data_IF_193164811493
#
_entry.id   IF_193164811493
#
_cell.length_a   1.000
_cell.length_b   1.000
_cell.length_c   1.000
_cell.angle_alpha   90.00
_cell.angle_beta   90.00
_cell.angle_gamma   90.00
#
_symmetry.space_group_name_H-M   'P 1'
#
loop_
_entity.id
_entity.type
_entity.pdbx_description
1 polymer ?
#
# COMPACT_ATOMS: atom_id res chain seq x y z
N UNK A 1 22.43 -63.27 6.02
CA UNK A 1 21.63 -61.83 4.48
C UNK A 1 21.70 -60.65 5.94
N UNK A 2 22.93 -59.57 5.13
CA UNK A 2 22.92 -58.41 6.14
C UNK A 2 21.86 -57.38 5.11
N UNK A 3 21.10 -56.89 6.09
CA UNK A 3 20.96 -54.96 5.02
C UNK A 3 21.21 -54.14 5.55
N UNK A 4 21.30 -53.86 4.10
CA UNK A 4 22.49 -52.38 4.13
C UNK A 4 21.23 -51.53 3.92
N UNK A 5 21.30 -50.90 5.00
CA UNK A 5 20.49 -49.94 5.55
C UNK A 5 21.29 -48.29 4.41
N UNK A 6 21.22 -47.92 3.12
CA UNK A 6 21.58 -46.69 2.66
C UNK A 6 21.02 -45.84 3.38
N UNK A 7 20.88 -45.16 4.39
CA UNK A 7 21.21 -43.48 5.06
C UNK A 7 21.54 -42.73 3.72
N UNK A 8 20.52 -42.61 2.88
CA UNK A 8 20.09 -41.34 1.65
C UNK A 8 20.25 -40.08 2.44
N UNK A 9 20.30 -39.75 3.52
CA UNK A 9 20.11 -38.48 4.53
C UNK A 9 21.50 -37.54 4.46
N UNK A 10 22.59 -37.85 3.56
CA UNK A 10 23.87 -36.69 3.69
C UNK A 10 23.71 -36.13 2.71
N UNK A 11 23.55 -36.44 1.35
CA UNK A 11 23.97 -35.79 0.32
C UNK A 11 23.23 -34.49 -0.12
N UNK A 12 22.21 -33.62 0.54
CA UNK A 12 21.56 -32.74 0.41
C UNK A 12 21.54 -31.42 1.76
N UNK A 13 22.77 -31.82 2.42
CA UNK A 13 23.11 -30.75 3.65
C UNK A 13 23.50 -29.81 3.00
N UNK A 14 23.32 -28.66 3.14
CA UNK A 14 23.90 -27.19 2.50
C UNK A 14 24.85 -26.73 4.05
N UNK A 15 26.28 -26.68 3.39
CA UNK A 15 27.32 -25.99 4.65
C UNK A 15 26.68 -25.50 5.39
N UNK A 16 26.87 -25.85 7.00
CA UNK A 16 26.72 -23.92 7.39
C UNK A 16 27.16 -23.09 7.04
N UNK A 17 26.62 -22.11 7.26
CA UNK A 17 26.58 -20.72 6.83
C UNK A 17 26.51 -20.40 5.27
N UNK A 18 25.85 -21.74 4.44
CA UNK A 18 25.68 -21.36 2.74
C UNK A 18 24.54 -20.02 2.69
N UNK A 19 23.82 -20.02 3.43
CA UNK A 19 23.22 -18.93 3.32
C UNK A 19 23.42 -17.62 3.98
N UNK A 20 23.49 -16.27 3.71
CA UNK A 20 23.58 -15.37 4.56
C UNK A 20 23.20 -15.04 5.29
N UNK A 21 23.35 -14.49 6.66
CA UNK A 21 22.82 -14.32 7.72
C UNK A 21 21.48 -13.29 7.54
N UNK A 22 20.14 -13.59 7.86
CA UNK A 22 19.09 -12.82 7.45
C UNK A 22 19.28 -11.20 8.15
N UNK A 23 19.41 -9.93 7.66
CA UNK A 23 19.30 -9.38 8.08
C UNK A 23 18.53 -8.65 9.27
N UNK A 24 19.39 -8.00 10.49
CA UNK A 24 18.41 -7.68 11.49
C UNK A 24 17.07 -6.42 10.88
N UNK A 25 15.35 -6.91 11.97
CA UNK A 25 14.76 -5.34 11.38
C UNK A 25 15.66 -3.90 11.65
N UNK A 26 15.37 -3.57 10.85
CA UNK A 26 15.97 -1.74 11.55
C UNK A 26 14.62 -0.89 11.68
N UNK A 27 14.58 0.41 12.05
CA UNK A 27 13.45 1.58 12.40
C UNK A 27 14.23 2.79 11.34
N UNK A 28 12.84 2.95 11.29
CA UNK A 28 12.65 4.39 10.72
C UNK A 28 11.81 5.26 10.97
N UNK A 29 12.17 6.56 10.60
CA UNK A 29 11.02 7.46 11.34
C UNK A 29 10.08 8.66 10.34
N UNK A 30 9.38 8.76 10.04
CA UNK A 30 8.32 9.49 9.68
C UNK A 30 8.03 10.40 10.49
N UNK A 31 7.96 11.85 9.85
CA UNK A 31 7.90 13.71 10.20
C UNK A 31 6.87 13.56 9.74
N UNK A 32 5.56 13.82 10.73
CA UNK A 32 4.50 13.88 10.06
C UNK A 32 4.29 15.73 10.09
N UNK A 33 3.26 16.25 9.06
CA UNK A 33 3.22 17.61 9.23
C UNK A 33 2.72 18.64 10.27
N UNK A 34 1.99 17.99 10.97
CA UNK A 34 1.89 18.65 12.73
C UNK A 34 3.37 18.67 13.71
N UNK A 35 4.52 18.08 13.40
CA UNK A 35 5.77 18.30 13.73
C UNK A 35 5.92 16.75 14.83
N UNK A 36 4.12 15.82 14.68
CA UNK A 36 4.88 14.38 15.22
C UNK A 36 5.72 13.35 14.29
N UNK A 37 6.30 12.42 15.45
CA UNK A 37 6.90 11.21 14.82
C UNK A 37 6.48 10.32 14.77
N UNK A 38 6.27 9.44 13.44
CA UNK A 38 5.90 7.94 13.46
C UNK A 38 7.00 6.79 13.22
N UNK A 39 7.09 6.22 14.29
CA UNK A 39 8.35 5.58 13.95
C UNK A 39 7.84 4.45 13.57
N UNK A 40 8.67 3.47 12.51
CA UNK A 40 7.80 2.33 12.13
C UNK A 40 9.06 1.20 12.13
N UNK A 41 9.26 -0.16 12.47
CA UNK A 41 10.19 -1.11 12.23
C UNK A 41 9.62 -1.77 10.47
N UNK A 42 10.78 -1.91 10.21
CA UNK A 42 11.43 -2.39 8.74
C UNK A 42 11.89 -3.58 8.64
N UNK A 43 10.79 -4.35 7.71
CA UNK A 43 11.60 -6.20 7.99
C UNK A 43 12.94 -5.93 7.46
N UNK A 44 14.01 -7.05 8.09
CA UNK A 44 15.59 -7.37 7.41
C UNK A 44 15.25 -7.17 5.73
N UNK A 45 16.42 -8.21 5.66
CA UNK A 45 16.45 -8.21 4.03
C UNK A 45 14.83 -9.08 3.49
N UNK A 46 14.29 -8.64 2.83
CA UNK A 46 13.22 -9.38 2.02
C UNK A 46 12.66 -9.30 0.29
N UNK A 47 12.81 -10.44 -0.16
CA UNK A 47 12.63 -10.56 -1.68
C UNK A 47 11.49 -9.31 -2.21
N UNK A 48 10.38 -8.45 -1.75
CA UNK A 48 9.50 -7.65 -1.88
C UNK A 48 9.79 -6.19 -1.28
N UNK A 49 10.63 -6.37 -1.12
CA UNK A 49 11.32 -4.98 -0.32
C UNK A 49 11.09 -4.02 0.47
N UNK A 50 10.18 -4.43 1.49
CA UNK A 50 10.00 -4.05 2.97
C UNK A 50 10.89 -3.72 3.64
N UNK A 51 12.39 -3.77 3.58
CA UNK A 51 13.21 -3.38 3.63
C UNK A 51 13.34 -1.95 4.43
N UNK A 52 12.83 -0.95 3.35
CA UNK A 52 12.96 0.50 2.95
C UNK A 52 11.80 1.16 3.75
N UNK A 53 12.17 2.49 3.95
CA UNK A 53 10.94 3.78 3.51
C UNK A 53 10.60 4.08 2.74
N UNK A 54 10.00 3.60 1.73
CA UNK A 54 10.35 4.53 0.32
C UNK A 54 9.84 6.08 0.09
N UNK A 55 10.16 6.45 -0.61
CA UNK A 55 10.06 8.36 -0.91
C UNK A 55 8.31 8.32 -1.55
N UNK A 56 7.70 7.20 -2.00
CA UNK A 56 6.41 7.13 -2.21
C UNK A 56 5.22 7.05 -0.76
N UNK A 57 5.66 6.08 0.08
CA UNK A 57 5.13 5.98 1.26
C UNK A 57 5.38 7.35 1.96
N UNK A 58 6.19 8.18 2.16
CA UNK A 58 6.53 9.37 2.99
C UNK A 58 5.61 10.36 2.31
N UNK A 59 5.44 10.74 0.75
CA UNK A 59 4.74 11.60 0.07
C UNK A 59 3.39 11.45 -0.23
N UNK A 60 3.20 10.08 0.30
CA UNK A 60 1.82 9.49 0.05
C UNK A 60 1.29 10.25 1.43
N UNK A 61 1.85 10.21 2.84
CA UNK A 61 1.51 10.41 4.14
C UNK A 61 1.52 12.05 3.86
N UNK A 62 2.15 12.67 3.31
CA UNK A 62 2.30 13.95 3.45
C UNK A 62 1.67 14.46 3.02
N UNK A 63 0.83 14.29 1.54
CA UNK A 63 -0.37 14.69 0.56
C UNK A 63 -1.76 14.14 1.45
N UNK A 64 -1.54 12.71 2.22
CA UNK A 64 -3.34 12.89 2.55
C UNK A 64 -3.17 13.58 4.22
N UNK A 65 -2.13 13.68 4.47
CA UNK A 65 -1.91 14.98 5.64
C UNK A 65 -2.78 16.33 5.66
N UNK A 66 -2.16 16.93 3.98
CA UNK A 66 -2.65 18.04 3.54
C UNK A 66 -4.33 18.12 3.56
N UNK A 67 -4.79 16.73 3.00
CA UNK A 67 -6.28 16.46 2.76
C UNK A 67 -6.51 15.52 3.36
N UNK A 68 -7.12 15.77 4.61
CA UNK A 68 -7.14 15.00 5.66
C UNK A 68 -8.68 15.24 5.67
N UNK A 69 -9.07 16.10 5.27
CA UNK A 69 -10.59 16.78 5.63
C UNK A 69 -11.19 15.88 4.30
N UNK A 70 -10.77 16.22 3.61
CA UNK A 70 -11.58 15.50 1.86
C UNK A 70 -11.20 14.00 1.78
N UNK A 71 -9.79 13.56 2.31
CA UNK A 71 -9.49 12.45 1.68
C UNK A 71 -9.83 11.05 3.15
N UNK A 72 -10.37 11.68 4.34
CA UNK A 72 -9.39 10.70 5.23
C UNK A 72 -10.89 10.95 6.41
N UNK A 73 -11.10 12.09 6.99
CA UNK A 73 -12.12 12.27 8.03
C UNK A 73 -13.31 11.37 7.53
N UNK A 74 -13.52 10.58 8.52
CA UNK A 74 -14.46 9.43 8.59
C UNK A 74 -14.85 8.88 6.83
N UNK A 75 -13.47 8.77 6.07
CA UNK A 75 -13.37 7.65 5.38
C UNK A 75 -13.15 6.34 5.39
N UNK A 76 -13.42 4.82 4.12
CA UNK A 76 -12.55 3.81 4.85
C UNK A 76 -11.68 3.99 3.72
N UNK A 77 -10.70 3.40 3.93
CA UNK A 77 -9.19 3.71 3.57
C UNK A 77 -8.48 2.17 3.35
N UNK A 78 -8.03 1.85 2.20
CA UNK A 78 -7.33 0.46 1.61
C UNK A 78 -6.06 0.97 1.28
N UNK A 79 -4.80 0.93 2.22
CA UNK A 79 -3.24 0.67 1.34
C UNK A 79 -3.19 -0.58 1.29
N UNK A 80 -2.76 -1.06 -0.12
CA UNK A 80 -2.22 -2.23 -1.20
C UNK A 80 -0.73 -2.30 -1.05
N UNK A 81 0.20 -3.32 -0.76
CA UNK A 81 1.57 -3.05 -0.68
C UNK A 81 2.22 -1.94 0.27
N UNK A 82 1.64 -2.30 1.31
CA UNK A 82 1.99 -1.18 2.20
C UNK A 82 3.22 -1.35 3.12
N UNK A 83 4.16 -2.18 2.93
CA UNK A 83 5.30 -2.62 3.81
C UNK A 83 5.62 -2.38 4.97
N UNK A 84 5.71 -0.79 5.74
CA UNK A 84 6.24 -0.59 6.88
C UNK A 84 4.95 0.34 7.18
N UNK A 85 3.66 0.50 6.30
CA UNK A 85 2.11 0.74 6.34
C UNK A 85 2.56 2.23 7.06
N UNK A 86 3.44 3.23 6.49
CA UNK A 86 3.28 4.60 7.02
C UNK A 86 2.09 5.59 6.82
N UNK A 87 1.71 5.25 5.29
CA UNK A 87 0.40 5.75 4.83
C UNK A 87 -0.74 5.64 5.62
N UNK A 88 -1.26 3.85 5.72
CA UNK A 88 -2.11 3.83 6.54
C UNK A 88 -2.00 4.02 8.00
N UNK A 89 -1.27 4.13 8.90
CA UNK A 89 -0.76 4.77 10.18
C UNK A 89 -1.24 6.11 10.31
N UNK A 90 -0.75 7.00 8.96
CA UNK A 90 -0.93 8.06 9.15
C UNK A 90 -2.59 8.53 9.13
N UNK A 91 -3.14 7.82 7.95
CA UNK A 91 -4.22 7.52 7.68
C UNK A 91 -5.42 7.63 9.14
N UNK A 92 -5.31 6.75 9.81
CA UNK A 92 -5.81 6.54 11.02
C UNK A 92 -5.59 7.39 11.88
N UNK A 93 -4.56 7.98 12.02
CA UNK A 93 -3.90 8.84 13.07
C UNK A 93 -4.79 10.42 12.66
N UNK A 94 -5.07 10.87 11.41
CA UNK A 94 -5.97 11.88 10.64
C UNK A 94 -6.87 11.57 10.58
N UNK A 95 -7.81 10.55 11.32
CA UNK A 95 -9.06 10.18 11.45
C UNK A 95 -10.22 9.30 11.03
N UNK A 96 -9.91 9.11 9.52
CA UNK A 96 -10.04 7.66 8.97
C UNK A 96 -10.86 7.06 9.52
N UNK A 97 -12.20 6.82 9.32
CA UNK A 97 -13.03 5.54 10.11
C UNK A 97 -12.34 4.26 10.00
N UNK A 98 -12.38 3.66 9.37
CA UNK A 98 -11.81 2.09 8.85
C UNK A 98 -10.63 2.57 8.01
N UNK A 99 -9.09 2.22 7.94
CA UNK A 99 -7.84 1.75 7.69
C UNK A 99 -7.80 0.25 7.86
N UNK A 100 -7.64 -0.42 6.42
CA UNK A 100 -6.98 -1.93 5.89
C UNK A 100 -5.86 -1.29 5.31
N UNK A 101 -4.83 -2.24 5.76
CA UNK A 101 -3.56 -2.38 5.70
C UNK A 101 -2.92 -3.37 5.29
N UNK A 102 -2.30 -3.32 3.62
CA UNK A 102 -2.69 -4.68 3.07
C UNK A 102 -1.00 -4.75 2.44
N UNK A 103 -0.42 -6.35 2.61
CA UNK A 103 0.19 -6.57 1.88
C UNK A 103 0.33 -7.99 1.41
N UNK A 104 1.60 -8.75 0.13
CA UNK A 104 1.03 -10.01 0.18
C UNK A 104 1.42 -10.88 1.56
N UNK A 105 0.71 -11.82 1.42
CA UNK A 105 0.62 -12.58 2.59
C UNK A 105 1.52 -13.76 2.98
N UNK A 106 2.88 -13.35 3.18
CA UNK A 106 3.80 -13.44 3.50
C UNK A 106 3.97 -13.08 5.19
N UNK A 107 4.38 -14.45 6.08
CA UNK A 107 4.29 -14.24 7.01
C UNK A 107 5.31 -13.31 7.98
N UNK A 108 5.97 -12.75 7.47
CA UNK A 108 7.20 -11.57 7.99
C UNK A 108 6.81 -10.21 7.40
N UNK A 109 5.99 -10.04 6.33
CA UNK A 109 5.50 -8.60 6.00
C UNK A 109 4.21 -8.16 6.79
N UNK A 110 3.20 -9.71 6.98
CA UNK A 110 2.04 -9.21 8.03
C UNK A 110 2.27 -8.88 9.36
N UNK A 111 3.25 -9.53 10.13
CA UNK A 111 3.52 -9.14 11.29
C UNK A 111 4.23 -8.12 11.37
N UNK A 112 4.92 -7.42 10.40
CA UNK A 112 5.98 -6.17 10.46
C UNK A 112 4.36 -5.68 10.46
N UNK A 113 3.33 -5.37 9.01
CA UNK A 113 2.42 -4.56 9.70
C UNK A 113 1.87 -4.63 11.04
N UNK A 114 1.45 -5.48 11.65
CA UNK A 114 1.37 -5.70 12.95
C UNK A 114 2.13 -5.40 13.96
N UNK A 115 2.99 -5.44 14.13
CA UNK A 115 3.79 -5.19 15.09
C UNK A 115 3.99 -3.12 14.90
N UNK A 116 3.75 -2.65 13.65
CA UNK A 116 3.81 -1.16 13.68
C UNK A 116 2.46 -0.83 14.02
N UNK A 117 1.33 -1.25 13.42
CA UNK A 117 0.13 -0.77 13.77
C UNK A 117 -0.22 -0.68 15.47
N UNK A 118 0.63 -1.74 16.23
CA UNK A 118 0.20 -1.68 17.72
C UNK A 118 1.09 -0.82 18.29
N UNK A 119 2.18 -0.77 17.43
CA UNK A 119 3.03 0.59 17.76
C UNK A 119 2.81 2.05 17.58
N UNK A 120 2.36 2.38 16.76
CA UNK A 120 1.74 3.29 16.28
C UNK A 120 -0.14 3.61 17.03
N UNK A 121 -0.36 2.42 17.29
CA UNK A 121 -2.27 2.82 18.40
C UNK A 121 -2.21 3.71 19.11
N UNK A 122 -1.29 3.99 20.35
CA UNK A 122 -1.26 5.41 21.11
C UNK A 122 -1.47 6.49 20.32
N UNK A 123 -1.16 6.07 19.30
CA UNK A 123 -1.17 7.64 18.34
C UNK A 123 -2.51 7.58 17.77
N UNK A 124 -3.26 6.80 17.78
CA UNK A 124 -4.59 6.90 16.99
C UNK A 124 -5.59 7.08 17.77
N UNK A 125 -6.70 7.87 17.23
CA UNK A 125 -8.16 7.97 18.06
C UNK A 125 -8.70 7.29 18.22
N UNK A 126 -9.49 7.33 19.32
CA UNK A 126 -10.30 5.97 19.55
C UNK A 126 -11.52 6.08 18.52
N UNK A 127 -12.18 4.98 18.12
CA UNK A 127 -13.28 4.70 17.34
C UNK A 127 -14.34 5.47 17.80
N UNK A 128 -15.01 6.22 16.89
CA UNK A 128 -16.78 6.59 17.36
C UNK A 128 -17.52 5.21 18.04
N UNK A 129 -17.09 3.85 17.20
CA UNK A 129 -17.71 2.71 17.63
C UNK A 129 -16.39 1.89 18.46
N UNK A 130 -16.86 1.79 20.34
CA UNK A 130 -16.37 1.69 21.13
C UNK A 130 -15.88 0.11 20.89
N UNK A 131 -16.39 -0.96 19.97
CA UNK A 131 -16.07 -2.40 19.79
C UNK A 131 -14.80 -1.91 18.19
N UNK A 132 -14.80 -1.20 18.13
CA UNK A 132 -13.98 -1.21 16.51
C UNK A 132 -12.71 -0.66 16.54
N UNK A 133 -11.34 -1.55 15.82
CA UNK A 133 -10.51 -0.52 15.72
C UNK A 133 -10.54 0.31 14.66
N UNK A 134 -9.58 1.20 14.47
CA UNK A 134 -9.51 2.06 13.29
C UNK A 134 -8.58 1.60 12.10
N UNK A 135 -7.24 0.47 12.64
CA UNK A 135 -6.69 -0.09 11.33
C UNK A 135 -6.21 -1.40 12.09
N UNK A 136 -6.74 -1.89 10.44
CA UNK A 136 -7.03 -3.40 10.43
C UNK A 136 -5.42 -3.40 9.50
N UNK A 137 -4.92 -5.27 9.58
CA UNK A 137 -4.25 -5.85 8.97
C UNK A 137 -4.84 -7.02 8.43
N UNK A 138 -3.99 -6.98 6.88
CA UNK A 138 -4.65 -8.41 6.40
C UNK A 138 -3.13 -8.57 4.97
N UNK A 139 -3.25 -10.14 5.25
CA UNK A 139 -2.35 -10.61 3.84
C UNK A 139 -3.00 -10.55 2.94
N UNK A 140 -2.27 -9.69 1.70
CA UNK A 140 -3.64 -9.82 0.30
C UNK A 140 -2.60 -9.65 -0.74
N UNK A 141 -3.21 -11.09 -1.26
CA UNK A 141 -2.33 -10.80 -2.69
C UNK A 141 -3.13 -10.09 -4.00
N UNK A 142 -3.00 -9.23 -4.60
CA UNK A 142 -3.47 -8.17 -5.50
C UNK A 142 -4.40 -9.30 -6.32
N UNK A 143 -6.02 -8.93 -6.66
CA UNK A 143 -6.02 -9.62 -7.40
C UNK A 143 -7.21 -10.74 -7.70
N UNK A 144 -6.93 -11.43 -5.98
CA UNK A 144 -7.67 -12.52 -5.28
C UNK A 144 -8.70 -11.77 -4.83
N UNK A 145 -9.72 -12.74 -4.01
CA UNK A 145 -11.36 -12.40 -3.58
C UNK A 145 -10.60 -11.13 -2.17
N UNK A 146 -12.13 -10.44 -2.55
CA UNK A 146 -11.59 -8.87 -1.57
C UNK A 146 -12.87 -8.74 -0.34
N UNK A 147 -13.23 -10.18 -0.30
CA UNK A 147 -14.29 -10.27 0.91
C UNK A 147 -13.50 -9.98 2.14
N UNK A 148 -12.56 -10.58 2.63
CA UNK A 148 -11.75 -10.42 3.76
C UNK A 148 -11.41 -8.74 3.96
N UNK A 149 -11.26 -7.97 3.00
CA UNK A 149 -10.91 -6.67 3.06
C UNK A 149 -12.04 -5.59 3.32
N UNK A 150 -13.14 -6.12 2.78
CA UNK A 150 -14.14 -5.83 3.15
C UNK A 150 -15.25 -5.30 4.31
N UNK A 151 -14.59 -6.88 4.58
CA UNK A 151 -15.44 -7.28 5.77
C UNK A 151 -15.06 -6.20 7.40
N UNK A 152 -14.03 -5.53 7.37
CA UNK A 152 -13.78 -5.04 8.04
C UNK A 152 -14.44 -3.21 8.29
N UNK A 153 -15.05 -2.77 6.92
CA UNK A 153 -15.81 -1.53 6.77
C UNK A 153 -17.25 -2.16 7.53
N UNK A 154 -17.85 -1.23 8.06
CA UNK A 154 -19.47 -1.45 8.39
C UNK A 154 -20.77 -1.13 7.17
N UNK A 155 -21.49 -2.55 7.24
CA UNK A 155 -22.14 -2.33 6.19
C UNK A 155 -22.84 -0.93 5.65
N UNK A 156 -23.78 -1.20 4.91
CA UNK A 156 -24.13 0.65 4.25
C UNK A 156 -25.73 0.41 5.12
N UNK A 157 -26.30 1.59 5.24
CA UNK A 157 -27.49 1.38 5.64
C UNK A 157 -28.51 0.22 4.92
N UNK A 158 -28.04 0.28 3.78
CA UNK A 158 -28.84 -0.72 2.80
C UNK A 158 -29.01 -1.75 2.85
N UNK A 159 -28.08 -2.73 3.90
CA UNK A 159 -27.00 -3.70 4.09
C UNK A 159 -26.54 -4.10 3.39
N UNK A 160 -26.29 -3.55 2.04
CA UNK A 160 -25.09 -4.16 1.13
C UNK A 160 -23.69 -3.65 1.85
N UNK A 161 -22.97 -4.52 1.35
CA UNK A 161 -21.30 -4.49 1.49
C UNK A 161 -20.47 -2.98 1.39
N UNK A 162 -19.97 -2.35 2.11
CA UNK A 162 -19.93 -1.21 1.57
C UNK A 162 -18.19 -1.48 0.96
N UNK A 163 -17.75 -0.22 0.42
CA UNK A 163 -16.14 -0.33 -0.31
C UNK A 163 -16.04 1.05 0.06
N UNK A 164 -14.49 0.89 -0.08
CA UNK A 164 -13.73 2.01 0.21
C UNK A 164 -13.19 3.57 -0.13
N UNK A 165 -13.60 4.65 0.07
CA UNK A 165 -13.85 5.60 -0.70
C UNK A 165 -11.99 6.08 -0.83
N UNK A 166 -11.26 5.49 -0.37
CA UNK A 166 -9.79 5.96 -0.37
C UNK A 166 -8.95 4.84 -0.56
N UNK A 167 -8.54 4.46 -1.87
CA UNK A 167 -7.22 3.44 -2.16
C UNK A 167 -5.81 4.13 -1.96
N UNK A 168 -4.98 4.03 -1.71
CA UNK A 168 -3.41 3.95 -1.56
C UNK A 168 -2.86 3.43 -2.54
N UNK A 169 -1.90 3.32 -3.10
CA UNK A 169 -1.33 2.62 -3.80
C UNK A 169 0.18 3.61 -4.07
N UNK A 170 1.14 3.01 -2.98
CA UNK A 170 2.69 3.95 -3.11
C UNK A 170 3.45 2.86 -3.03
N UNK A 171 4.22 3.14 -4.29
CA UNK A 171 5.19 2.38 -4.89
C UNK A 171 5.37 1.22 -5.39
N UNK A 172 3.90 1.04 -5.87
CA UNK A 172 3.40 -0.80 -6.16
C UNK A 172 3.05 -0.96 -7.69
N UNK A 173 3.58 0.41 -8.83
CA UNK A 173 3.46 -0.17 -10.17
C UNK A 173 4.81 -0.22 -10.71
N UNK A 174 5.35 -0.37 -10.27
CA UNK A 174 6.82 -0.99 -10.62
C UNK A 174 6.57 -2.93 -10.77
N UNK A 175 5.52 -3.26 -10.52
CA UNK A 175 5.45 -4.71 -10.26
C UNK A 175 4.69 -5.04 -11.75
N UNK A 176 5.24 -4.97 -13.04
CA UNK A 176 4.81 -4.86 -14.31
C UNK A 176 3.52 -5.74 -14.78
N UNK A 177 4.25 -6.65 -14.12
CA UNK A 177 3.66 -8.31 -14.70
C UNK A 177 1.71 -8.14 -13.45
N UNK A 178 1.32 -7.31 -12.51
CA UNK A 178 0.83 -7.07 -11.60
C UNK A 178 -0.27 -6.20 -12.14
N UNK A 179 -0.37 -5.20 -12.99
CA UNK A 179 -0.61 -4.36 -13.50
C UNK A 179 -2.42 -4.68 -13.63
N UNK A 180 -2.81 -5.71 -14.18
CA UNK A 180 -4.27 -6.11 -14.31
C UNK A 180 -4.87 -6.75 -12.90
N UNK A 181 -3.72 -7.12 -12.31
CA UNK A 181 -4.63 -7.92 -10.63
C UNK A 181 -4.20 -6.36 -10.18
N UNK A 182 -3.75 -5.44 -10.08
CA UNK A 182 -3.65 -4.17 -9.56
C UNK A 182 -5.14 -3.42 -9.86
N UNK A 183 -5.71 -3.12 -11.45
CA UNK A 183 -6.76 -2.44 -12.05
C UNK A 183 -8.16 -3.55 -11.48
N UNK A 184 -7.82 -4.48 -11.26
CA UNK A 184 -9.44 -5.27 -10.82
C UNK A 184 -9.38 -5.19 -9.09
N UNK A 185 -8.30 -5.24 -8.35
CA UNK A 185 -8.36 -4.89 -7.15
C UNK A 185 -9.11 -3.29 -6.72
N UNK A 186 -8.49 -2.82 -7.81
CA UNK A 186 -9.35 -1.25 -7.83
C UNK A 186 -11.41 -1.58 -8.30
N UNK A 187 -11.18 -2.00 -9.09
CA UNK A 187 -12.75 -2.15 -9.54
C UNK A 187 -13.48 -3.39 -8.65
N UNK A 188 -12.66 -4.09 -7.56
CA UNK A 188 -13.27 -4.78 -6.52
C UNK A 188 -13.40 -3.98 -5.76
N UNK A 189 -12.79 -3.05 -4.65
CA UNK A 189 -12.45 -2.49 -4.01
C UNK A 189 -12.66 -0.87 -3.44
N UNK A 190 -12.66 -0.29 -4.72
CA UNK A 190 -13.55 1.34 -5.00
C UNK A 190 -14.57 1.09 -5.03
N UNK A 191 -15.11 1.91 -3.67
CA UNK A 191 -16.75 2.63 -4.17
C UNK A 191 -16.99 2.73 -5.27
N UNK A 192 -17.96 2.76 -5.45
CA UNK A 192 -18.64 3.23 -7.00
C UNK A 192 -19.05 4.71 -6.68
N UNK A 193 -18.87 5.88 -6.30
CA UNK A 193 -18.76 7.19 -5.96
C UNK A 193 -18.39 8.31 -6.48
N UNK A 194 -18.42 9.01 -7.24
CA UNK A 194 -17.44 10.70 -7.34
C UNK A 194 -16.39 10.79 -6.68
N UNK A 195 -16.91 10.78 -5.50
CA UNK A 195 -15.92 11.09 -4.57
C UNK A 195 -15.03 10.52 -4.34
N UNK A 196 -15.25 9.24 -4.49
CA UNK A 196 -14.21 8.16 -4.58
C UNK A 196 -12.71 7.87 -5.17
N UNK A 197 -11.87 7.58 -4.90
CA UNK A 197 -10.30 8.09 -5.32
C UNK A 197 -9.18 6.46 -4.90
N UNK A 198 -8.49 6.56 -6.00
CA UNK A 198 -7.10 5.78 -5.84
C UNK A 198 -6.27 6.46 -5.66
N UNK A 199 -5.07 6.70 -5.06
CA UNK A 199 -4.23 7.35 -5.57
C UNK A 199 -3.03 6.25 -5.42
N UNK A 200 -2.29 6.72 -6.95
CA UNK A 200 -1.52 6.45 -7.54
C UNK A 200 0.12 7.20 -6.94
N UNK A 201 0.78 6.76 -6.44
CA UNK A 201 2.29 7.52 -5.99
C UNK A 201 3.29 6.68 -6.14
N UNK A 202 4.62 7.29 -6.88
CA UNK A 202 5.52 6.16 -7.18
C UNK A 202 7.03 6.98 -7.54
N UNK A 203 7.83 6.38 -6.97
CA UNK A 203 9.10 7.13 -8.05
C UNK A 203 10.02 6.05 -8.52
N UNK A 204 10.34 6.53 -10.04
CA UNK A 204 11.01 5.47 -11.00
C UNK A 204 12.28 5.16 -10.65
N UNK A 205 12.87 4.20 -9.56
CA UNK A 205 14.08 3.78 -9.39
C UNK A 205 14.65 3.90 -10.31
N UNK A 206 14.01 2.74 -11.73
CA UNK A 206 14.96 2.15 -12.59
C UNK A 206 13.82 3.16 -13.79
N UNK A 207 14.89 4.27 -14.52
CA UNK A 207 14.44 5.34 -15.29
C UNK A 207 14.03 4.46 -16.35
N UNK A 208 15.15 3.45 -16.99
CA UNK A 208 14.63 2.34 -18.38
C UNK A 208 13.65 2.09 -18.41
N UNK A 209 13.17 1.53 -17.42
CA UNK A 209 12.16 0.70 -17.15
C UNK A 209 10.21 1.58 -16.79
N UNK A 210 10.64 2.90 -16.73
CA UNK A 210 9.52 3.78 -16.71
C UNK A 210 8.11 4.02 -17.89
N UNK A 211 8.79 3.35 -18.78
CA UNK A 211 7.79 3.15 -20.06
C UNK A 211 6.56 1.99 -19.71
N UNK A 212 7.51 1.11 -18.89
CA UNK A 212 6.92 -0.17 -18.59
C UNK A 212 6.00 0.08 -17.82
N UNK A 213 6.25 1.14 -16.12
CA UNK A 213 5.49 1.05 -15.15
C UNK A 213 4.39 2.23 -15.89
N UNK A 214 4.51 3.26 -16.86
CA UNK A 214 3.71 4.20 -17.29
C UNK A 214 2.24 3.47 -17.74
N UNK A 215 2.52 2.22 -19.03
CA UNK A 215 1.16 1.08 -19.08
C UNK A 215 0.38 0.75 -17.82
N UNK A 216 0.31 1.01 -16.78
CA UNK A 216 -0.98 1.59 -15.82
C UNK A 216 -1.41 2.01 -15.97
N UNK A 217 -1.36 3.07 -16.34
CA UNK A 217 -2.44 4.11 -16.89
C UNK A 217 -3.50 4.23 -17.87
N UNK A 218 -3.33 3.62 -18.99
CA UNK A 218 -3.77 3.12 -20.03
C UNK A 218 -4.69 1.96 -19.45
N UNK A 219 -4.12 1.08 -19.39
CA UNK A 219 -5.10 0.29 -18.55
C UNK A 219 -5.78 0.72 -17.45
N UNK A 220 -5.67 1.09 -16.41
CA UNK A 220 -6.52 1.89 -15.60
C UNK A 220 -7.20 2.91 -15.97
N UNK A 221 -7.04 3.27 -17.67
CA UNK A 221 -8.29 3.75 -18.22
C UNK A 221 -9.34 2.98 -18.69
N UNK A 222 -8.80 1.60 -19.64
CA UNK A 222 -9.62 0.99 -19.89
C UNK A 222 -10.43 -0.23 -19.08
N UNK A 223 -9.69 0.02 -17.94
CA UNK A 223 -10.68 -0.86 -16.37
C UNK A 223 -11.42 0.48 -15.98
N UNK A 224 -11.65 1.55 -16.62
CA UNK A 224 -13.19 2.71 -16.08
C UNK A 224 -12.77 3.43 -15.11
N UNK A 225 -11.34 3.84 -14.98
CA UNK A 225 -11.04 4.82 -14.30
C UNK A 225 -10.47 6.34 -15.58
N UNK A 226 -10.92 7.45 -14.81
CA UNK A 226 -10.30 8.71 -15.32
C UNK A 226 -8.49 8.73 -14.61
N UNK A 227 -7.61 9.28 -15.57
CA UNK A 227 -5.71 9.34 -14.74
C UNK A 227 -6.06 10.88 -14.65
N UNK A 228 -5.38 11.83 -13.36
CA UNK A 228 -5.40 12.80 -13.07
C UNK A 228 -3.84 12.79 -12.46
N UNK A 229 -2.88 13.33 -13.46
CA UNK A 229 -1.65 13.97 -12.27
C UNK A 229 -1.97 14.79 -11.20
N UNK A 230 -1.67 14.49 -10.60
CA UNK A 230 -1.64 15.72 -9.41
C UNK A 230 -0.55 16.36 -8.53
N UNK A 231 0.92 15.81 -9.25
CA UNK A 231 1.98 16.51 -8.78
C UNK A 231 3.16 15.86 -9.31
N UNK A 232 4.02 16.34 -9.23
CA UNK A 232 5.56 15.94 -9.53
C UNK A 232 6.34 16.68 -8.27
N UNK A 233 6.88 15.38 -7.60
CA UNK A 233 8.01 16.10 -6.50
C UNK A 233 9.63 15.69 -6.36
N UNK A 234 10.09 16.67 -6.58
CA UNK A 234 11.69 16.49 -6.45
C UNK A 234 12.16 16.18 -5.13
N UNK A 235 12.18 15.58 -4.62
CA UNK A 235 13.08 14.71 -3.19
C UNK A 235 14.51 15.75 -3.17
N UNK A 236 15.15 15.86 -2.20
CA UNK A 236 16.34 16.55 -2.09
C UNK A 236 17.53 15.37 -2.20
N UNK A 237 17.13 14.43 -2.16
CA UNK A 237 18.38 12.91 -2.21
C UNK A 237 17.62 12.12 -3.28
N UNK A 238 18.24 11.16 -3.61
CA UNK A 238 17.61 9.74 -3.93
C UNK A 238 18.11 8.95 -2.98
N UNK A 239 17.25 8.02 -3.24
CA UNK A 239 16.78 6.83 -2.23
C UNK A 239 18.42 6.18 -1.99
N UNK A 240 18.89 5.31 -3.22
CA UNK A 240 20.20 4.60 -4.09
C UNK A 240 20.95 5.48 -4.61
N UNK A 241 22.22 6.10 -3.73
CA UNK A 241 23.26 6.79 -4.13
C UNK A 241 23.87 6.25 -5.38
N UNK A 242 24.06 4.54 -5.08
CA UNK A 242 24.96 4.09 -6.69
C UNK A 242 24.24 3.17 -7.53
N UNK A 243 23.06 3.79 -7.73
CA UNK A 243 22.09 3.19 -9.12
C UNK A 243 22.10 4.31 -10.27
N UNK A 244 22.40 3.18 -11.45
CA UNK A 244 22.29 3.71 -12.52
C UNK A 244 21.21 4.71 -13.18
N UNK A 245 21.07 5.22 -13.96
CA UNK A 245 20.40 6.16 -14.97
C UNK A 245 19.95 7.44 -14.37
N UNK A 246 18.86 8.21 -14.65
CA UNK A 246 19.05 9.54 -14.56
C UNK A 246 18.70 10.15 -13.01
N UNK A 247 19.53 10.52 -12.48
CA UNK A 247 19.51 10.76 -10.51
C UNK A 247 17.94 11.81 -10.62
N UNK A 248 17.74 12.94 -11.33
CA UNK A 248 16.22 13.39 -10.71
C UNK A 248 15.29 12.19 -11.29
N UNK A 249 15.19 11.97 -12.21
CA UNK A 249 14.01 10.72 -12.52
C UNK A 249 13.84 9.95 -11.12
N UNK A 250 15.11 9.24 -10.81
CA UNK A 250 14.97 8.31 -9.34
C UNK A 250 15.12 9.22 -8.18
N UNK A 251 14.75 10.65 -7.84
CA UNK A 251 14.33 11.40 -6.87
C UNK A 251 12.99 12.13 -7.26
N UNK A 252 12.36 11.91 -8.11
CA UNK A 252 11.10 12.64 -8.32
C UNK A 252 10.13 11.59 -8.39
N UNK A 253 9.21 11.89 -7.23
CA UNK A 253 8.05 11.26 -7.15
C UNK A 253 6.56 11.97 -7.47
N UNK A 254 5.78 11.01 -8.26
CA UNK A 254 4.91 11.19 -9.10
C UNK A 254 3.66 10.75 -8.54
N UNK A 255 2.59 11.78 -8.94
CA UNK A 255 1.37 11.66 -7.75
C UNK A 255 0.36 11.53 -8.75
N UNK A 256 -0.68 10.83 -9.17
CA UNK A 256 -2.19 10.51 -9.60
C UNK A 256 -2.89 10.27 -8.85
N UNK A 257 -4.48 10.81 -8.95
CA UNK A 257 -5.61 10.35 -8.93
C UNK A 257 -6.21 9.39 -9.91
N UNK A 258 -6.76 8.48 -9.71
CA UNK A 258 -7.61 7.91 -10.34
C UNK A 258 -9.35 7.41 -9.89
N UNK A 259 -10.21 8.31 -10.51
CA UNK A 259 -11.90 7.91 -10.21
C UNK A 259 -12.29 7.33 -11.28
N UNK A 260 -13.66 6.66 -10.85
CA UNK A 260 -14.17 6.18 -11.75
C UNK A 260 -15.06 7.20 -12.72
N UNK A 261 -14.82 6.94 -14.11
CA UNK A 261 -15.61 7.65 -15.14
C UNK A 261 -16.76 7.62 -15.09
N UNK A 262 -17.27 8.70 -15.59
CA UNK A 262 -18.84 9.00 -15.04
C UNK A 262 -19.89 8.07 -15.39
N UNK A 263 -19.99 7.43 -16.57
CA UNK A 263 -20.50 6.26 -17.33
C UNK A 263 -20.35 5.02 -16.23
N UNK A 264 -19.21 4.54 -15.51
CA UNK A 264 -18.92 3.75 -14.63
C UNK A 264 -19.59 4.30 -13.33
N UNK A 265 -20.61 4.64 -13.12
CA UNK A 265 -21.29 5.21 -11.44
C UNK A 265 -22.18 4.97 -11.72
N UNK A 266 -23.00 4.51 -12.59
CA UNK A 266 -24.62 3.88 -12.61
C UNK A 266 -25.63 5.18 -12.21
N UNK A 267 -27.14 5.23 -12.34
CA UNK A 267 -27.90 6.49 -12.35
C UNK A 267 -28.02 6.99 -10.78
N UNK A 268 -27.22 6.31 -9.75
CA UNK A 268 -26.86 7.06 -8.66
C UNK A 268 -26.49 8.51 -8.30
N UNK A 269 -25.76 9.11 -9.72
CA UNK A 269 -24.71 10.16 -9.35
C UNK A 269 -25.69 11.39 -10.07
N UNK A 270 -27.08 11.44 -10.96
CA UNK A 270 -27.44 12.07 -11.38
C UNK A 270 -28.57 12.91 -10.22
N UNK A 271 -28.58 12.77 -8.94
CA UNK A 271 -29.06 13.49 -7.92
C UNK A 271 -28.71 14.08 -7.09
N UNK A 272 -27.31 14.35 -7.28
CA UNK A 272 -26.49 15.01 -6.25
C UNK A 272 -25.36 16.42 -7.01
N UNK A 273 -25.93 16.67 -8.05
CA UNK A 273 -26.02 17.99 -8.77
C UNK A 273 -26.44 19.15 -8.47
#
# INVERSE_FOLDING_TARGET
>A
MADDDYETGDLFQEPDGFYPEEAPPTFAEHQMLCGKSVRVRLVGSHPLYGNLLWNAGRTSSHYLEEHADSLLRDKDVLEIGAAAGVPSIVSAIQGARTVVMTDYPDPDLVGNMQYNADLAAPMIPASSTPTRKRLYVEGYKWGNTVEPLLAHIPPADDGKASMFDVLIMADVVYAHREHGNLVKTMQQTLKKDPAAVALVIFTPYEPWLLPQTERFFPLAEEGGFTVTKIFEKLMDQVLFENDPGDERLRKTVFGYELRWKPDQLGDHAAKSA
#
